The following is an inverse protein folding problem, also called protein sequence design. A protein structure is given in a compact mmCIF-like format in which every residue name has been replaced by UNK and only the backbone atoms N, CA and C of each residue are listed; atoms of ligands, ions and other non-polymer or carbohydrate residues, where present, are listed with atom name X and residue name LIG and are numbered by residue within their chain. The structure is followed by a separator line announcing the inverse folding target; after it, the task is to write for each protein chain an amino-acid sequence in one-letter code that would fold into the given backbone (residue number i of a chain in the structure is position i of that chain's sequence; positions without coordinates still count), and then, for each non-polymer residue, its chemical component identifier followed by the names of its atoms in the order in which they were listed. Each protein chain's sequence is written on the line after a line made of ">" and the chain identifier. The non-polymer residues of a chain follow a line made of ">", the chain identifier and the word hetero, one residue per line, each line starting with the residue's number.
data_IF_194618810773
#
_entry.id   IF_194618810773
#
_cell.length_a   1.000
_cell.length_b   1.000
_cell.length_c   1.000
_cell.angle_alpha   90.00
_cell.angle_beta   90.00
_cell.angle_gamma   90.00
#
_symmetry.space_group_name_H-M   'P 1'
#
loop_
_entity.id
_entity.type
_entity.pdbx_description
1 polymer ?
#
# COMPACT_ATOMS: atom_id res chain seq x y z
N UNK A 1 -12.01 23.20 49.67
CA UNK A 1 -11.19 22.47 48.47
C UNK A 1 -12.05 21.60 48.13
N UNK A 2 -13.52 20.78 48.38
CA UNK A 2 -14.05 19.81 47.97
C UNK A 2 -15.12 20.16 46.87
N UNK A 3 -15.06 21.68 46.64
CA UNK A 3 -15.77 21.72 45.46
C UNK A 3 -15.24 21.57 43.93
N UNK A 4 -13.66 22.18 44.37
CA UNK A 4 -13.17 22.00 43.11
C UNK A 4 -12.58 20.42 42.23
N UNK A 5 -12.72 19.58 43.00
CA UNK A 5 -13.09 17.92 42.60
C UNK A 5 -13.91 17.43 42.15
N UNK A 6 -15.08 18.22 41.98
CA UNK A 6 -16.72 17.91 41.84
C UNK A 6 -16.28 18.65 40.22
N UNK A 7 -16.50 19.97 40.39
CA UNK A 7 -16.01 20.44 38.89
C UNK A 7 -14.97 19.79 37.60
N UNK A 8 -14.14 19.47 38.13
CA UNK A 8 -13.23 18.52 37.29
C UNK A 8 -13.90 17.29 36.56
N UNK A 9 -14.80 16.91 37.20
CA UNK A 9 -15.92 15.13 37.14
C UNK A 9 -16.04 15.81 35.30
N UNK A 10 -16.44 16.50 34.73
CA UNK A 10 -17.45 16.62 33.52
C UNK A 10 -16.28 17.07 32.72
N UNK A 11 -15.04 17.50 32.97
CA UNK A 11 -13.78 17.81 31.92
C UNK A 11 -13.14 16.80 31.98
N UNK A 12 -12.81 15.99 33.04
CA UNK A 12 -12.14 14.58 32.60
C UNK A 12 -13.32 13.80 32.31
N UNK A 13 -14.30 13.34 31.93
CA UNK A 13 -15.53 12.57 31.12
C UNK A 13 -14.96 12.99 29.79
N UNK A 14 -14.61 14.48 29.16
CA UNK A 14 -14.56 15.24 27.99
C UNK A 14 -13.24 14.80 27.58
N UNK A 15 -12.38 14.60 28.48
CA UNK A 15 -11.48 14.23 28.19
C UNK A 15 -11.07 13.01 27.65
N UNK A 16 -11.46 11.99 28.67
CA UNK A 16 -11.31 10.72 28.61
C UNK A 16 -12.14 10.28 27.60
N UNK A 17 -13.89 10.72 27.29
CA UNK A 17 -14.16 10.16 26.28
C UNK A 17 -13.68 11.19 25.16
N UNK A 18 -13.23 12.01 24.67
CA UNK A 18 -12.40 12.50 23.70
C UNK A 18 -11.21 11.45 23.04
N UNK A 19 -10.17 11.11 24.15
CA UNK A 19 -9.29 10.44 24.05
C UNK A 19 -9.34 9.30 23.60
N UNK A 20 -10.80 8.63 24.12
CA UNK A 20 -11.18 7.02 23.84
C UNK A 20 -11.84 7.42 22.24
N UNK A 21 -12.12 8.46 21.64
CA UNK A 21 -12.68 8.43 20.34
C UNK A 21 -11.53 8.53 19.55
N UNK A 22 -10.33 9.08 19.99
CA UNK A 22 -9.49 9.65 19.13
C UNK A 22 -8.52 7.71 18.76
N UNK A 23 -8.65 7.14 20.22
CA UNK A 23 -7.72 6.34 20.40
C UNK A 23 -8.44 5.20 18.89
N UNK A 24 -10.08 5.06 18.97
CA UNK A 24 -10.96 4.48 18.59
C UNK A 24 -10.42 4.59 16.88
N UNK A 25 -10.58 6.00 16.50
CA UNK A 25 -9.95 5.80 15.33
C UNK A 25 -9.49 5.93 14.85
N UNK A 26 -7.88 6.35 15.71
CA UNK A 26 -6.54 5.94 15.30
C UNK A 26 -6.68 4.10 14.92
N UNK A 27 -7.57 3.24 16.25
CA UNK A 27 -7.00 2.09 16.09
C UNK A 27 -7.84 1.40 15.00
N UNK A 28 -9.19 1.99 14.55
CA UNK A 28 -9.88 1.32 13.50
C UNK A 28 -9.64 1.65 11.91
N UNK A 29 -8.79 3.00 12.04
CA UNK A 29 -8.17 3.00 10.73
C UNK A 29 -6.95 2.81 10.77
N UNK A 30 -6.63 1.75 9.41
CA UNK A 30 -5.63 1.48 9.23
C UNK A 30 -4.16 2.47 9.31
N UNK A 31 -4.17 3.76 9.77
CA UNK A 31 -3.53 4.65 9.40
C UNK A 31 -1.92 4.10 10.03
N UNK A 32 -1.73 3.51 10.89
CA UNK A 32 -0.73 2.98 11.56
C UNK A 32 0.18 1.66 10.31
N UNK A 33 -0.89 1.43 9.75
CA UNK A 33 0.03 0.41 8.59
C UNK A 33 -0.11 1.36 7.32
N UNK A 34 -0.69 2.28 7.27
CA UNK A 34 -0.67 2.97 6.03
C UNK A 34 0.90 4.14 6.09
N UNK A 35 1.32 4.21 7.43
CA UNK A 35 2.36 4.86 7.48
C UNK A 35 3.76 3.87 7.46
N UNK A 36 3.37 2.79 8.36
CA UNK A 36 4.50 1.54 7.61
C UNK A 36 4.25 1.71 6.45
N UNK A 37 3.69 1.20 5.77
CA UNK A 37 3.80 1.06 4.26
C UNK A 37 4.43 1.94 3.53
N UNK A 38 4.24 2.80 3.50
CA UNK A 38 5.44 4.39 2.84
C UNK A 38 6.61 4.07 3.29
N UNK A 39 7.27 3.14 4.87
CA UNK A 39 8.43 3.03 5.04
C UNK A 39 8.89 1.84 4.44
N UNK A 40 8.26 1.33 3.93
CA UNK A 40 8.71 -0.20 2.62
C UNK A 40 8.84 0.01 1.17
N UNK A 41 8.86 1.43 0.87
CA UNK A 41 9.38 1.49 -0.59
C UNK A 41 9.92 0.51 -1.44
N UNK A 42 10.55 0.08 -2.46
CA UNK A 42 11.21 -0.58 -3.30
C UNK A 42 12.16 0.59 -4.39
N UNK A 43 11.45 1.51 -4.93
CA UNK A 43 11.35 2.59 -5.81
C UNK A 43 10.33 3.65 -5.97
N UNK A 44 10.84 4.71 -6.65
CA UNK A 44 10.22 5.16 -7.21
C UNK A 44 9.72 5.72 -9.21
N UNK A 45 8.90 5.49 -9.77
CA UNK A 45 8.55 5.06 -11.11
C UNK A 45 7.81 6.49 -11.30
N UNK A 46 8.32 7.60 -12.13
CA UNK A 46 8.19 8.58 -12.20
C UNK A 46 6.88 9.97 -10.88
N UNK A 47 7.85 9.58 -10.07
CA UNK A 47 6.86 10.18 -9.15
C UNK A 47 5.68 9.05 -7.91
N UNK A 48 5.55 8.18 -8.73
CA UNK A 48 4.78 6.95 -7.51
C UNK A 48 5.47 6.18 -7.11
N UNK A 49 5.21 5.97 -6.30
CA UNK A 49 6.55 5.18 -5.19
C UNK A 49 5.27 3.83 -5.43
N UNK A 50 6.29 3.18 -5.29
CA UNK A 50 5.85 1.69 -5.43
C UNK A 50 6.64 0.79 -4.04
N UNK A 51 5.20 0.05 -3.09
CA UNK A 51 5.97 -0.34 -1.74
C UNK A 51 5.83 -1.92 -2.35
N UNK A 52 6.72 -2.36 -1.36
CA UNK A 52 7.46 -3.29 -1.04
C UNK A 52 6.04 -4.65 -1.50
N UNK A 53 4.78 -4.49 -0.97
CA UNK A 53 4.15 -5.22 -0.90
C UNK A 53 3.63 -5.23 -1.99
N UNK A 54 3.05 -3.78 -2.76
CA UNK A 54 2.57 -4.40 -4.08
C UNK A 54 3.76 -4.93 -5.10
N UNK A 55 5.10 -4.65 -5.35
CA UNK A 55 6.24 -5.67 -5.80
C UNK A 55 5.90 -6.80 -5.62
N UNK A 56 5.95 -6.99 -3.97
CA UNK A 56 5.98 -8.79 -4.01
C UNK A 56 4.46 -9.50 -4.52
N UNK A 57 3.47 -8.74 -4.31
CA UNK A 57 2.08 -9.19 -4.72
C UNK A 57 2.22 -9.71 -6.41
N UNK A 58 3.04 -8.40 -7.20
CA UNK A 58 3.22 -8.48 -8.53
C UNK A 58 4.16 -10.30 -9.14
N UNK A 59 5.33 -10.06 -7.95
CA UNK A 59 5.89 -11.04 -8.29
C UNK A 59 5.07 -12.43 -8.58
N UNK A 60 4.49 -12.45 -7.19
CA UNK A 60 3.50 -13.47 -6.54
C UNK A 60 2.87 -13.94 -7.69
N UNK A 61 1.98 -12.95 -7.98
CA UNK A 61 1.01 -13.07 -9.33
C UNK A 61 1.40 -13.26 -10.88
N UNK A 62 2.50 -13.11 -10.72
CA UNK A 62 3.36 -13.32 -12.07
C UNK A 62 4.14 -14.95 -12.57
N UNK A 63 4.59 -15.39 -11.06
CA UNK A 63 4.93 -16.51 -10.95
C UNK A 63 3.71 -17.33 -11.15
N UNK A 64 2.54 -17.02 -10.28
CA UNK A 64 1.52 -18.09 -10.75
C UNK A 64 0.76 -18.64 -11.95
N UNK A 65 0.84 -16.95 -12.93
CA UNK A 65 0.90 -17.20 -14.07
C UNK A 65 1.48 -18.07 -15.22
N UNK A 66 2.72 -17.83 -14.37
CA UNK A 66 3.68 -18.51 -15.62
C UNK A 66 4.03 -19.94 -14.92
N UNK A 67 3.67 -20.60 -13.85
CA UNK A 67 3.38 -21.47 -13.39
C UNK A 67 2.39 -22.38 -13.98
N UNK A 68 1.10 -21.76 -14.40
CA UNK A 68 -0.12 -22.07 -15.11
C UNK A 68 0.05 -22.30 -16.18
N UNK A 69 0.88 -21.40 -17.17
CA UNK A 69 1.78 -21.63 -18.54
C UNK A 69 2.74 -22.97 -18.80
N UNK A 70 3.22 -22.86 -18.02
CA UNK A 70 4.73 -23.62 -18.33
C UNK A 70 4.75 -25.36 -17.22
N UNK A 71 3.61 -25.16 -16.51
CA UNK A 71 3.67 -26.52 -15.70
C UNK A 71 4.53 -26.63 -14.71
N UNK A 72 5.37 -25.52 -14.62
CA UNK A 72 6.98 -25.79 -14.00
C UNK A 72 7.00 -24.64 -13.19
N UNK A 73 7.16 -24.53 -11.67
CA UNK A 73 7.82 -23.54 -10.80
C UNK A 73 9.02 -23.47 -11.12
N UNK A 74 9.60 -21.18 -11.02
CA UNK A 74 10.31 -20.77 -11.17
C UNK A 74 11.44 -21.32 -10.02
N UNK A 75 12.50 -21.45 -10.47
CA UNK A 75 13.13 -22.40 -8.81
C UNK A 75 14.22 -21.00 -8.71
N UNK A 76 14.30 -21.31 -7.17
CA UNK A 76 15.23 -20.41 -7.03
C UNK A 76 16.47 -19.43 -7.62
N UNK A 77 17.07 -20.18 -8.43
CA UNK A 77 18.11 -19.89 -9.04
C UNK A 77 17.55 -18.78 -10.40
N UNK A 78 16.37 -18.97 -10.67
CA UNK A 78 15.84 -18.23 -11.76
C UNK A 78 14.84 -17.21 -11.22
N UNK A 79 14.99 -16.77 -9.83
CA UNK A 79 14.00 -15.78 -9.15
C UNK A 79 14.54 -14.83 -9.60
N UNK A 80 16.16 -14.15 -9.00
CA UNK A 80 16.52 -13.16 -9.10
C UNK A 80 16.63 -12.48 -10.55
N UNK A 81 16.60 -13.31 -11.78
CA UNK A 81 16.05 -12.66 -13.72
C UNK A 81 15.09 -12.30 -13.17
N UNK A 82 13.65 -13.62 -12.37
CA UNK A 82 12.06 -13.06 -12.72
C UNK A 82 11.97 -12.22 -12.22
N UNK A 83 12.48 -11.75 -11.41
CA UNK A 83 12.40 -10.34 -10.27
C UNK A 83 12.49 -9.15 -11.16
N UNK A 84 13.70 -9.26 -11.94
CA UNK A 84 14.34 -8.14 -13.08
C UNK A 84 12.91 -7.34 -13.83
N UNK A 85 12.79 -9.48 -14.68
CA UNK A 85 11.47 -8.93 -15.75
C UNK A 85 10.77 -8.10 -14.84
N UNK A 86 9.55 -8.77 -14.08
CA UNK A 86 8.66 -8.04 -13.53
C UNK A 86 9.04 -6.69 -13.37
N UNK A 87 9.91 -6.51 -12.32
CA UNK A 87 10.43 -5.04 -12.46
C UNK A 87 10.37 -4.40 -13.38
N UNK A 88 10.82 -4.74 -14.78
CA UNK A 88 11.11 -4.03 -16.47
C UNK A 88 9.80 -3.84 -17.15
N UNK A 89 8.96 -5.11 -16.52
CA UNK A 89 7.73 -5.16 -17.41
C UNK A 89 6.83 -3.97 -16.94
N UNK A 90 7.11 -3.62 -15.32
CA UNK A 90 6.02 -2.92 -14.35
C UNK A 90 6.48 -1.45 -14.75
N UNK A 91 7.63 -0.93 -14.33
CA UNK A 91 8.08 0.15 -15.07
C UNK A 91 7.75 0.45 -16.78
N UNK A 92 7.50 -0.28 -17.73
CA UNK A 92 6.87 -0.05 -18.71
C UNK A 92 5.47 0.05 -18.47
N UNK A 93 4.65 -0.14 -17.82
CA UNK A 93 3.24 -0.25 -17.74
C UNK A 93 3.24 1.35 -17.25
N UNK A 94 3.91 1.00 -16.48
CA UNK A 94 3.63 2.70 -15.30
C UNK A 94 3.89 3.70 -16.31
N UNK A 95 4.74 3.94 -16.91
CA UNK A 95 5.31 4.52 -18.27
C UNK A 95 4.44 5.02 -18.89
N UNK A 96 3.70 4.29 -19.32
CA UNK A 96 2.44 4.13 -20.77
C UNK A 96 1.70 4.14 -19.82
N UNK A 97 0.58 3.91 -18.97
CA UNK A 97 -0.42 4.68 -18.36
C UNK A 97 -0.37 5.55 -17.96
N UNK A 98 0.84 6.46 -17.81
CA UNK A 98 0.80 8.01 -17.36
C UNK A 98 0.88 8.83 -18.87
N UNK A 99 1.73 8.16 -20.14
CA UNK A 99 1.37 8.72 -21.52
C UNK A 99 -0.11 8.87 -22.00
N UNK A 100 -0.42 7.33 -21.68
CA UNK A 100 -2.23 7.22 -22.10
C UNK A 100 -2.67 7.99 -22.00
N UNK A 101 -2.80 8.30 -20.04
CA UNK A 101 -3.29 9.58 -19.36
C UNK A 101 -2.75 11.30 -19.86
N UNK A 102 -1.98 11.16 -19.77
CA UNK A 102 -0.92 12.18 -20.65
C UNK A 102 -2.37 13.52 -22.24
N UNK A 103 -2.48 11.84 -23.09
CA UNK A 103 -2.43 11.87 -24.01
C UNK A 103 -4.06 11.78 -24.56
N UNK A 104 -4.88 11.44 -22.95
CA UNK A 104 -6.12 11.53 -22.76
C UNK A 104 -6.45 10.19 -23.85
N UNK A 105 -6.14 8.95 -23.91
CA UNK A 105 -6.57 8.08 -24.69
C UNK A 105 -7.73 7.29 -23.94
N UNK A 106 -8.84 6.58 -24.45
CA UNK A 106 -9.77 6.48 -23.48
C UNK A 106 -10.08 5.03 -24.33
N UNK A 107 -10.10 4.07 -23.46
CA UNK A 107 -10.13 2.50 -24.52
C UNK A 107 -11.88 2.52 -24.18
N UNK A 108 -12.15 2.71 -25.25
CA UNK A 108 -13.85 2.18 -25.31
C UNK A 108 -13.98 0.93 -25.45
N UNK A 109 -15.19 0.43 -24.79
CA UNK A 109 -15.56 -0.79 -24.50
C UNK A 109 -16.22 -1.68 -25.97
N UNK A 110 -15.58 -1.18 -27.38
CA UNK A 110 -16.85 -1.48 -28.41
C UNK A 110 -16.51 -2.53 -29.31
#
# INVERSE_FOLDING_TARGET
>A
MMAKMRSLAPWFIILVGGLFVLFMVISDSNVLDFVRQQAQNVGSINGEEITYQEYSNLIDRAKQNQEQMTGQPITEAQMDFFRDQVWDALVIQKMLDKKVKEFGITVTDD
#
